data_IF_515771830547
#
_entry.id   IF_515771830547
#
_cell.length_a   1.000
_cell.length_b   1.000
_cell.length_c   1.000
_cell.angle_alpha   90.00
_cell.angle_beta   90.00
_cell.angle_gamma   90.00
#
_symmetry.space_group_name_H-M   'P 1'
#
loop_
_entity.id
_entity.type
_entity.pdbx_description
1 polymer ?
#
# COMPACT_ATOMS: atom_id res chain seq x y z
N UNK A 1 31.82 -20.11 42.41
CA UNK A 1 30.41 -19.92 41.52
C UNK A 1 30.04 -18.75 41.46
N UNK A 2 30.57 -17.46 40.82
CA UNK A 2 29.70 -16.14 40.98
C UNK A 2 29.06 -15.84 39.57
N UNK A 3 27.82 -15.27 40.00
CA UNK A 3 26.99 -14.81 39.26
C UNK A 3 26.56 -15.38 38.15
N UNK A 4 25.58 -16.10 37.71
CA UNK A 4 25.11 -16.18 36.28
C UNK A 4 23.75 -15.59 36.68
N UNK A 5 22.98 -15.78 38.07
CA UNK A 5 21.84 -15.50 38.09
C UNK A 5 21.54 -14.05 37.66
N UNK A 6 22.67 -13.01 38.05
CA UNK A 6 21.39 -12.01 37.19
C UNK A 6 21.22 -12.01 36.22
N UNK A 7 22.08 -12.50 34.88
CA UNK A 7 21.78 -12.76 33.52
C UNK A 7 20.10 -13.40 33.47
N UNK A 8 20.21 -14.91 33.92
CA UNK A 8 19.39 -15.45 33.88
C UNK A 8 17.61 -14.66 34.31
N UNK A 9 18.26 -13.63 35.62
CA UNK A 9 16.97 -12.32 35.72
C UNK A 9 16.52 -11.70 34.65
N UNK A 10 17.95 -10.92 34.38
CA UNK A 10 18.00 -9.89 33.01
C UNK A 10 16.99 -10.89 31.85
N UNK A 11 17.38 -12.29 31.48
CA UNK A 11 16.80 -12.81 30.30
C UNK A 11 15.29 -12.83 30.30
N UNK A 12 15.18 -13.26 32.11
CA UNK A 12 13.67 -13.70 31.96
C UNK A 12 12.63 -12.56 32.22
N UNK A 13 13.00 -11.09 32.18
CA UNK A 13 12.98 -9.68 32.58
C UNK A 13 12.07 -9.49 30.95
N UNK A 14 13.14 -9.98 30.30
CA UNK A 14 13.48 -9.36 28.64
C UNK A 14 11.90 -10.47 27.77
N UNK A 15 11.86 -11.81 28.64
CA UNK A 15 10.86 -12.61 27.77
C UNK A 15 9.69 -12.55 28.75
N UNK A 16 9.88 -11.65 29.84
CA UNK A 16 8.34 -11.20 30.59
C UNK A 16 7.67 -10.11 29.85
N UNK A 17 8.56 -9.80 29.16
CA UNK A 17 7.95 -8.46 28.20
C UNK A 17 7.55 -8.95 26.80
N UNK A 18 7.98 -10.27 26.59
CA UNK A 18 7.38 -10.88 25.14
C UNK A 18 6.03 -11.62 25.37
N UNK A 19 5.56 -11.14 26.30
CA UNK A 19 4.21 -12.02 26.34
C UNK A 19 3.25 -11.25 26.37
N UNK A 20 2.81 -10.77 25.57
CA UNK A 20 1.82 -9.42 24.73
C UNK A 20 0.53 -9.62 25.89
N UNK A 21 0.05 -8.77 27.06
CA UNK A 21 -1.51 -8.49 27.64
C UNK A 21 -2.12 -8.68 26.44
N UNK A 22 -2.84 -10.10 26.97
CA UNK A 22 -3.73 -10.90 25.43
C UNK A 22 -4.97 -10.33 25.97
N UNK A 23 -5.47 -8.76 25.24
CA UNK A 23 -6.22 -8.25 25.48
C UNK A 23 -6.13 -6.74 24.46
N UNK A 24 -5.34 -7.28 23.73
CA UNK A 24 -5.65 -6.14 22.43
C UNK A 24 -5.82 -6.89 21.23
N UNK A 25 -6.57 -6.49 19.94
CA UNK A 25 -6.51 -6.63 19.23
C UNK A 25 -4.40 -6.68 18.54
N UNK A 26 -4.04 -7.25 17.40
CA UNK A 26 -2.73 -7.27 17.25
C UNK A 26 -2.82 -6.13 16.12
N UNK A 27 -2.64 -5.30 16.65
CA UNK A 27 -1.86 -4.45 15.49
C UNK A 27 -0.62 -4.60 15.25
N UNK A 28 -0.74 -5.15 14.09
CA UNK A 28 0.48 -5.89 13.59
C UNK A 28 1.56 -4.83 13.66
N UNK A 29 2.91 -5.70 14.23
CA UNK A 29 3.66 -4.95 14.25
C UNK A 29 4.38 -3.85 13.15
N UNK A 30 3.89 -2.59 13.41
CA UNK A 30 3.44 -1.60 11.94
C UNK A 30 5.03 -0.93 11.76
N UNK A 31 5.49 -1.59 10.13
CA UNK A 31 6.50 -0.64 9.60
C UNK A 31 5.41 -0.19 8.49
N UNK A 32 6.01 0.69 8.60
CA UNK A 32 4.63 2.09 8.27
C UNK A 32 5.78 2.66 6.94
N UNK A 33 5.78 2.06 5.67
CA UNK A 33 6.26 2.54 4.59
C UNK A 33 6.82 4.10 3.82
N UNK A 34 7.35 4.98 4.52
CA UNK A 34 7.80 6.22 4.15
C UNK A 34 7.80 6.68 2.78
N UNK A 35 8.52 5.86 1.98
CA UNK A 35 8.70 5.84 0.87
C UNK A 35 9.25 4.70 0.06
N UNK A 36 8.32 4.80 -1.25
CA UNK A 36 9.26 3.92 -2.21
C UNK A 36 10.22 4.53 -3.20
N UNK A 37 11.42 4.19 -3.85
CA UNK A 37 12.16 4.83 -4.69
C UNK A 37 12.65 3.96 -5.85
N UNK A 38 11.57 3.66 -6.49
CA UNK A 38 12.17 2.93 -7.92
C UNK A 38 12.85 3.64 -9.18
N UNK A 39 14.09 3.14 -9.29
CA UNK A 39 15.16 3.73 -10.34
C UNK A 39 15.24 2.15 -11.31
N UNK A 40 14.75 2.64 -12.72
CA UNK A 40 14.86 1.83 -13.70
C UNK A 40 16.23 1.73 -14.67
N UNK A 41 16.64 0.46 -14.74
CA UNK A 41 17.84 0.14 -15.25
C UNK A 41 17.40 -1.07 -16.55
N UNK A 42 17.06 -0.43 -16.91
CA UNK A 42 16.95 -1.60 -18.93
C UNK A 42 15.60 -2.66 -18.35
N UNK A 43 16.04 -3.77 -18.04
CA UNK A 43 14.58 -4.63 -18.01
C UNK A 43 14.59 -4.39 -16.53
N UNK A 44 15.20 -4.46 -15.61
CA UNK A 44 15.30 -4.40 -14.17
C UNK A 44 15.16 -3.46 -13.48
N UNK A 45 14.50 -3.05 -12.11
CA UNK A 45 14.89 -2.01 -10.85
C UNK A 45 15.60 -1.94 -9.88
N UNK A 46 15.60 -1.04 -9.40
CA UNK A 46 16.14 -0.71 -7.84
C UNK A 46 15.46 -0.27 -6.71
N UNK A 47 14.67 -1.07 -6.43
CA UNK A 47 13.55 -0.74 -5.52
C UNK A 47 14.22 -0.12 -3.91
N UNK A 48 14.30 0.93 -3.80
CA UNK A 48 14.61 1.65 -2.28
C UNK A 48 13.26 1.86 -1.42
N UNK A 49 12.94 1.14 -0.33
CA UNK A 49 11.75 0.93 0.67
C UNK A 49 12.23 1.39 1.78
N UNK A 50 11.98 2.51 2.21
CA UNK A 50 12.15 3.47 3.34
C UNK A 50 10.41 3.28 4.26
N UNK A 51 10.90 2.98 5.29
CA UNK A 51 10.29 2.59 6.49
C UNK A 51 10.56 2.94 7.90
N UNK A 52 9.51 3.64 8.50
CA UNK A 52 9.30 3.12 9.96
C UNK A 52 8.85 2.26 10.88
N UNK A 53 9.87 2.28 11.93
CA UNK A 53 9.30 0.37 12.62
C UNK A 53 8.83 1.00 14.30
N UNK A 54 9.30 2.49 14.64
CA UNK A 54 8.78 2.87 16.03
C UNK A 54 10.14 2.31 16.78
N UNK A 55 10.29 2.86 18.15
CA UNK A 55 11.00 3.03 18.69
C UNK A 55 11.24 1.53 19.70
N UNK A 56 9.94 1.00 20.07
CA UNK A 56 10.05 -0.02 20.23
C UNK A 56 10.56 -1.65 19.64
N UNK A 57 10.14 -1.65 18.66
CA UNK A 57 10.48 -3.01 17.27
C UNK A 57 12.04 -2.40 17.14
N UNK A 58 12.64 -1.04 17.25
CA UNK A 58 14.11 -1.38 17.07
C UNK A 58 14.94 -2.25 17.73
N UNK A 59 14.74 -1.76 19.13
CA UNK A 59 15.14 -2.71 20.10
C UNK A 59 15.30 -4.09 19.63
N UNK A 60 14.38 -4.85 19.27
CA UNK A 60 14.24 -6.36 18.47
C UNK A 60 15.16 -6.49 17.39
N UNK A 61 15.23 -5.23 16.35
CA UNK A 61 15.89 -5.21 15.23
C UNK A 61 17.26 -5.52 15.80
N UNK A 62 17.69 -4.74 16.69
CA UNK A 62 19.04 -4.60 16.97
C UNK A 62 19.16 -6.04 17.35
N UNK A 63 18.62 -6.85 18.48
CA UNK A 63 18.85 -7.89 19.22
C UNK A 63 19.00 -9.29 17.71
N UNK A 64 18.41 -9.11 16.96
CA UNK A 64 17.44 -10.19 16.34
C UNK A 64 18.29 -9.81 14.55
N UNK A 65 18.66 -8.99 14.34
CA UNK A 65 19.04 -8.31 13.32
C UNK A 65 17.79 -7.83 12.43
N UNK A 66 17.98 -7.09 10.99
CA UNK A 66 16.85 -6.60 10.05
C UNK A 66 15.89 -7.86 9.51
N UNK A 67 16.74 -9.25 9.51
CA UNK A 67 15.75 -9.91 8.67
C UNK A 67 14.59 -10.26 9.53
N UNK A 68 14.32 -10.59 10.82
CA UNK A 68 12.70 -9.71 11.27
C UNK A 68 11.67 -9.36 10.41
N UNK A 69 12.33 -8.42 9.57
CA UNK A 69 11.30 -7.86 8.65
C UNK A 69 11.38 -8.58 7.33
N UNK A 70 12.11 -9.16 6.81
CA UNK A 70 11.49 -9.51 5.63
C UNK A 70 10.28 -10.19 5.31
N UNK A 71 9.60 -10.85 6.59
CA UNK A 71 8.44 -11.39 5.58
C UNK A 71 7.50 -10.16 5.51
N UNK A 72 7.77 -8.71 6.27
CA UNK A 72 6.41 -8.05 5.70
C UNK A 72 6.73 -7.43 4.24
N UNK A 73 8.29 -7.08 3.78
CA UNK A 73 8.46 -7.29 2.65
C UNK A 73 7.98 -8.20 1.51
N UNK A 74 8.07 -9.31 1.82
CA UNK A 74 7.62 -10.60 0.98
C UNK A 74 6.06 -10.49 0.90
N UNK A 75 5.53 -10.27 1.66
CA UNK A 75 3.81 -9.67 1.45
C UNK A 75 3.72 -8.97 0.60
N UNK A 76 4.31 -7.56 0.99
CA UNK A 76 4.00 -6.47 -0.10
C UNK A 76 4.65 -6.60 -1.44
N UNK A 77 5.67 -7.37 -1.71
CA UNK A 77 6.15 -7.25 -3.12
C UNK A 77 6.52 -8.85 -3.58
N UNK A 78 5.69 -9.51 -3.08
CA UNK A 78 4.87 -10.55 -3.59
C UNK A 78 4.65 -10.47 -5.11
N UNK A 79 3.92 -9.35 -5.90
CA UNK A 79 3.63 -9.44 -7.33
C UNK A 79 4.97 -9.53 -8.16
N UNK A 80 6.42 -9.19 -7.21
CA UNK A 80 7.81 -9.03 -7.92
C UNK A 80 8.71 -10.56 -8.39
N UNK A 81 9.39 -11.19 -8.65
CA UNK A 81 10.46 -11.46 -8.81
C UNK A 81 12.07 -10.71 -8.56
N UNK A 82 11.86 -10.71 -6.92
CA UNK A 82 12.94 -9.54 -6.82
C UNK A 82 14.36 -10.63 -5.37
N UNK A 83 15.36 -10.18 -5.28
CA UNK A 83 16.22 -10.33 -4.41
C UNK A 83 16.35 -8.93 -3.48
N UNK A 84 16.55 -9.45 -2.35
CA UNK A 84 16.99 -8.44 -0.84
C UNK A 84 18.52 -8.16 -1.18
N UNK A 85 18.96 -7.05 -1.43
CA UNK A 85 20.42 -6.61 -1.46
C UNK A 85 20.74 -6.28 -0.33
N UNK A 86 19.98 -5.72 0.13
CA UNK A 86 20.37 -4.69 1.72
C UNK A 86 18.73 -4.93 2.57
N UNK A 87 19.23 -4.81 3.74
CA UNK A 87 18.36 -4.48 4.70
C UNK A 87 18.60 -4.05 6.20
N UNK A 88 18.23 -2.38 6.56
CA UNK A 88 18.82 -1.79 7.57
C UNK A 88 17.65 -1.65 8.75
N UNK A 89 18.03 -0.76 9.13
CA UNK A 89 16.89 -0.60 10.71
C UNK A 89 15.35 0.67 10.30
N UNK A 90 15.82 0.90 8.82
CA UNK A 90 15.65 2.03 8.42
C UNK A 90 15.02 2.50 6.69
N UNK A 91 15.53 0.89 6.15
CA UNK A 91 15.57 0.83 4.75
C UNK A 91 15.65 -0.47 4.35
N UNK A 92 14.91 -1.03 2.83
CA UNK A 92 15.49 -2.12 2.66
C UNK A 92 16.05 -1.52 0.64
N UNK A 93 17.03 -2.07 0.33
CA UNK A 93 17.07 -2.19 -1.06
C UNK A 93 16.96 -3.44 -1.50
N UNK A 94 15.45 -3.17 -2.43
CA UNK A 94 15.64 -4.90 -3.62
C UNK A 94 15.77 -4.89 -4.89
N UNK A 95 16.17 -5.95 -5.39
CA UNK A 95 16.51 -5.78 -6.58
C UNK A 95 15.35 -6.34 -7.44
N UNK A 96 14.58 -5.95 -8.45
CA UNK A 96 13.14 -6.34 -8.59
C UNK A 96 14.07 -6.81 -10.52
N UNK A 97 13.25 -7.68 -10.95
CA UNK A 97 13.85 -8.60 -12.35
C UNK A 97 13.24 -8.27 -13.18
N UNK A 98 13.26 -8.63 -14.36
CA UNK A 98 12.45 -8.27 -15.75
C UNK A 98 11.47 -8.07 -15.97
N UNK A 99 11.26 -6.53 -15.15
CA UNK A 99 9.79 -5.95 -14.84
C UNK A 99 9.67 -5.04 -15.77
N UNK A 100 10.78 -4.99 -17.07
CA UNK A 100 10.31 -4.26 -18.32
C UNK A 100 10.47 -4.68 -19.48
N UNK A 101 9.87 -5.05 -20.58
CA UNK A 101 10.63 -5.55 -21.68
C UNK A 101 10.72 -4.25 -22.58
N UNK A 102 11.56 -4.69 -23.43
CA UNK A 102 12.34 -3.65 -24.32
C UNK A 102 11.41 -3.82 -25.63
N UNK A 103 11.04 -3.07 -26.30
CA UNK A 103 10.35 -3.08 -27.67
C UNK A 103 10.59 -1.59 -28.35
N UNK A 104 10.95 -1.86 -29.85
CA UNK A 104 10.98 -0.86 -30.21
C UNK A 104 11.98 0.54 -30.19
N UNK A 105 13.01 0.49 -28.98
CA UNK A 105 13.88 1.74 -28.50
C UNK A 105 13.68 2.18 -27.20
N UNK A 106 12.18 1.70 -26.65
CA UNK A 106 11.83 1.60 -25.31
C UNK A 106 11.75 0.50 -24.54
N UNK A 107 11.81 1.08 -23.43
CA UNK A 107 11.80 -0.23 -22.05
C UNK A 107 10.07 0.52 -21.95
N UNK A 108 9.12 -0.76 -21.62
CA UNK A 108 8.03 -0.58 -21.08
C UNK A 108 7.53 -1.43 -20.44
N UNK A 109 7.26 -0.84 -18.78
CA UNK A 109 6.53 -1.04 -17.68
C UNK A 109 5.04 -1.68 -17.43
N UNK A 110 4.70 -2.48 -17.96
CA UNK A 110 3.47 -2.62 -17.20
C UNK A 110 3.12 -2.71 -15.63
N UNK A 111 1.81 -2.15 -15.49
CA UNK A 111 1.79 -2.57 -14.26
C UNK A 111 1.83 -3.43 -13.29
N UNK A 112 2.24 -3.57 -12.00
CA UNK A 112 2.41 -4.82 -11.47
C UNK A 112 1.96 -4.63 -9.57
N UNK A 113 1.32 -5.45 -9.69
CA UNK A 113 -0.05 -5.56 -8.40
C UNK A 113 1.35 -5.48 -6.92
N UNK A 114 1.12 -5.10 -6.03
CA UNK A 114 1.80 -5.38 -4.82
C UNK A 114 0.66 -6.57 -3.84
N UNK A 115 1.34 -7.37 -3.18
CA UNK A 115 0.37 -8.55 -2.26
C UNK A 115 -0.78 -7.87 -1.21
N UNK A 116 -0.24 -6.32 -1.33
CA UNK A 116 -1.33 -5.56 -0.52
C UNK A 116 -1.16 -4.14 -0.81
N UNK A 117 -2.17 -3.07 -0.02
CA UNK A 117 -2.15 -1.83 -0.39
C UNK A 117 -1.14 -1.09 0.54
N UNK A 118 -0.27 -0.39 -0.32
CA UNK A 118 0.78 0.50 0.50
C UNK A 118 0.46 1.67 0.79
N UNK A 119 0.42 2.49 1.98
CA UNK A 119 0.37 3.82 2.28
C UNK A 119 1.57 4.67 1.65
N UNK A 120 1.91 5.21 1.09
CA UNK A 120 3.36 5.85 1.06
C UNK A 120 3.24 6.43 -0.09
N UNK A 121 4.71 7.33 -0.14
CA UNK A 121 5.03 8.09 -1.87
C UNK A 121 5.78 7.29 -2.65
N UNK A 122 5.55 6.95 -3.83
CA UNK A 122 6.07 6.68 -4.84
C UNK A 122 7.05 7.19 -5.62
N UNK A 123 8.45 7.62 -5.54
CA UNK A 123 8.92 8.36 -6.83
C UNK A 123 9.88 7.03 -7.69
N UNK A 124 9.80 7.56 -9.00
CA UNK A 124 10.23 6.68 -9.94
C UNK A 124 11.51 7.45 -10.94
N UNK A 125 12.40 7.16 -10.90
CA UNK A 125 13.09 7.60 -11.79
C UNK A 125 13.52 6.72 -12.86
N UNK A 126 13.49 7.25 -14.25
CA UNK A 126 14.27 7.20 -15.75
C UNK A 126 15.19 7.05 -15.96
N UNK A 127 16.07 6.69 -16.80
CA UNK A 127 17.30 7.29 -17.25
C UNK A 127 16.92 8.24 -17.92
N UNK A 128 16.12 8.45 -18.95
CA UNK A 128 15.95 9.72 -19.75
C UNK A 128 15.55 10.68 -19.37
N UNK A 129 15.11 10.96 -17.49
CA UNK A 129 13.99 11.90 -17.04
C UNK A 129 15.40 12.75 -15.88
N UNK A 130 16.22 13.29 -15.51
CA UNK A 130 16.89 14.04 -14.16
C UNK A 130 15.66 14.36 -12.56
N UNK A 131 14.29 14.32 -13.19
CA UNK A 131 13.18 14.54 -12.22
C UNK A 131 12.56 12.95 -12.18
N UNK A 132 12.31 12.69 -10.91
CA UNK A 132 11.64 11.68 -10.45
C UNK A 132 9.96 11.70 -10.59
N UNK A 133 9.14 11.08 -11.35
CA UNK A 133 8.04 10.82 -11.47
C UNK A 133 7.34 10.97 -10.03
N UNK A 134 6.97 11.48 -9.40
CA UNK A 134 6.31 11.31 -7.96
C UNK A 134 4.61 10.71 -7.90
N UNK A 135 4.51 9.80 -7.28
CA UNK A 135 2.85 9.04 -7.16
C UNK A 135 2.33 9.28 -5.46
N UNK A 136 1.62 9.75 -5.16
CA UNK A 136 1.49 9.72 -4.09
C UNK A 136 -0.54 9.55 -3.65
N UNK A 137 -1.08 8.94 -3.42
CA UNK A 137 -2.64 8.32 -3.41
C UNK A 137 -2.85 8.04 -4.58
N UNK A 138 -4.32 7.57 -5.05
CA UNK A 138 -4.78 7.05 -6.15
C UNK A 138 -6.09 8.23 -6.39
N UNK A 139 -6.13 8.89 -7.84
CA UNK A 139 -7.14 9.46 -7.69
C UNK A 139 -8.47 8.37 -8.58
N UNK A 140 -9.44 8.27 -7.67
CA UNK A 140 -10.14 7.22 -7.97
C UNK A 140 -11.51 7.72 -8.96
N UNK A 141 -11.99 8.74 -8.21
CA UNK A 141 -13.25 9.49 -9.13
C UNK A 141 -13.81 10.68 -9.07
N UNK A 142 -14.39 11.44 -9.80
CA UNK A 142 -15.21 12.80 -9.34
C UNK A 142 -16.50 12.17 -8.58
N UNK A 143 -16.86 12.47 -7.06
CA UNK A 143 -17.75 12.33 -6.76
C UNK A 143 -19.45 12.98 -7.28
N UNK A 144 -19.25 13.90 -7.67
CA UNK A 144 -20.33 14.69 -9.02
C UNK A 144 -20.63 13.82 -10.28
N UNK A 145 -19.90 13.26 -10.56
CA UNK A 145 -19.70 12.19 -11.51
C UNK A 145 -20.59 10.76 -11.67
N UNK A 146 -20.69 10.70 -9.97
CA UNK A 146 -20.95 9.54 -9.71
C UNK A 146 -22.39 9.51 -9.07
N UNK A 147 -23.99 8.40 -9.88
CA UNK A 147 -23.25 7.50 -10.96
C UNK A 147 -23.82 8.64 -12.40
N UNK A 148 -22.34 8.44 -13.15
CA UNK A 148 -22.29 9.30 -14.23
C UNK A 148 -20.91 8.74 -15.17
N UNK A 149 -20.46 9.83 -15.67
CA UNK A 149 -18.82 9.35 -16.50
C UNK A 149 -17.90 8.71 -15.36
N UNK A 150 -18.03 8.48 -14.21
CA UNK A 150 -17.06 8.39 -13.79
C UNK A 150 -17.63 6.36 -12.60
N UNK A 151 -18.75 6.24 -13.14
CA UNK A 151 -18.82 4.94 -12.96
C UNK A 151 -18.20 3.54 -13.32
N UNK A 152 -17.48 3.47 -14.62
CA UNK A 152 -16.59 2.52 -14.74
C UNK A 152 -15.46 2.85 -13.77
N UNK A 153 -14.49 4.04 -13.56
CA UNK A 153 -13.61 4.16 -12.24
C UNK A 153 -13.67 3.39 -11.32
N UNK A 154 -14.89 3.97 -10.82
CA UNK A 154 -15.35 3.43 -9.64
C UNK A 154 -15.68 1.86 -9.50
N UNK A 155 -16.21 1.33 -10.52
CA UNK A 155 -16.36 -0.38 -10.47
C UNK A 155 -14.84 -0.92 -10.34
N UNK A 156 -14.31 -0.67 -10.98
CA UNK A 156 -12.72 -0.54 -11.66
C UNK A 156 -11.92 -0.87 -10.05
N UNK A 157 -12.17 0.25 -9.25
CA UNK A 157 -11.31 0.41 -8.41
C UNK A 157 -11.88 -0.74 -7.08
N UNK A 158 -13.47 -0.63 -7.21
CA UNK A 158 -13.96 -1.64 -6.09
C UNK A 158 -13.43 -3.58 -6.85
N UNK A 159 -13.72 -3.37 -7.79
CA UNK A 159 -13.63 -5.06 -8.85
C UNK A 159 -11.82 -5.94 -8.66
N UNK A 160 -10.97 -4.47 -9.01
CA UNK A 160 -9.72 -4.53 -9.12
C UNK A 160 -8.76 -4.45 -7.72
N UNK A 161 -9.04 -3.39 -7.29
CA UNK A 161 -8.29 -3.09 -5.83
C UNK A 161 -8.63 -3.69 -4.71
N UNK A 162 -10.03 -3.44 -4.75
CA UNK A 162 -10.69 -4.11 -3.44
C UNK A 162 -11.10 -5.86 -3.75
N UNK A 163 -10.55 -6.13 -5.26
CA UNK A 163 -10.95 -7.53 -4.88
C UNK A 163 -12.50 -7.84 -4.98
N UNK A 164 -13.69 -7.36 -5.05
CA UNK A 164 -14.77 -7.27 -4.86
C UNK A 164 -15.00 -7.66 -6.03
N UNK A 165 -15.55 -8.45 -6.67
CA UNK A 165 -15.29 -9.05 -7.77
C UNK A 165 -17.08 -9.04 -8.29
N UNK A 166 -17.91 -9.06 -7.54
CA UNK A 166 -19.16 -9.04 -8.39
C UNK A 166 -19.66 -7.34 -8.75
N UNK A 167 -18.98 -6.47 -8.47
CA UNK A 167 -19.53 -5.33 -9.31
C UNK A 167 -18.83 -4.65 -10.60
N UNK A 168 -18.34 -6.17 -11.27
CA UNK A 168 -18.09 -5.71 -12.85
C UNK A 168 -19.60 -5.31 -13.57
N UNK A 169 -20.69 -6.16 -13.34
CA UNK A 169 -22.28 -5.73 -13.23
C UNK A 169 -22.96 -5.11 -12.47
N UNK A 170 -22.27 -4.23 -11.44
CA UNK A 170 -23.24 -4.04 -10.31
C UNK A 170 -24.10 -2.43 -10.70
N UNK A 171 -25.07 -2.09 -10.14
CA UNK A 171 -25.96 -0.92 -10.69
C UNK A 171 -25.40 0.05 -9.42
N UNK A 172 -25.32 1.32 -9.62
CA UNK A 172 -25.03 1.97 -9.03
C UNK A 172 -25.73 2.96 -8.63
N UNK A 173 -26.28 3.66 -7.16
CA UNK A 173 -27.18 4.67 -7.41
C UNK A 173 -26.75 5.87 -6.07
N UNK A 174 -26.90 6.79 -6.02
CA UNK A 174 -27.08 7.83 -5.12
C UNK A 174 -28.13 7.60 -4.11
N UNK A 175 -27.86 7.44 -3.16
CA UNK A 175 -29.29 7.31 -2.24
C UNK A 175 -29.20 9.18 -1.89
N UNK A 176 -28.35 9.68 -1.49
CA UNK A 176 -28.53 11.46 -0.97
C UNK A 176 -27.22 11.59 -1.76
N UNK A 177 -27.04 12.84 -0.98
CA UNK A 177 -25.59 14.28 -1.59
C UNK A 177 -24.36 13.27 -1.20
N UNK A 178 -24.46 12.40 -0.05
CA UNK A 178 -23.27 11.91 0.77
C UNK A 178 -23.17 10.44 0.68
N UNK A 179 -24.68 9.55 -0.22
CA UNK A 179 -24.43 8.10 0.03
C UNK A 179 -24.56 7.52 -1.21
N UNK A 180 -23.33 7.14 -1.66
CA UNK A 180 -23.64 5.95 -3.18
C UNK A 180 -23.66 4.66 -2.81
N UNK A 181 -24.56 3.92 -3.10
CA UNK A 181 -24.57 2.71 -3.31
C UNK A 181 -24.61 1.72 -4.28
N UNK A 182 -23.64 0.95 -4.58
CA UNK A 182 -22.93 -0.32 -5.68
C UNK A 182 -23.73 -1.33 -5.35
N UNK A 183 -24.54 -1.76 -5.78
CA UNK A 183 -25.33 -3.33 -5.39
C UNK A 183 -25.61 -4.30 -6.58
N UNK A 184 -25.53 -5.45 -6.30
CA UNK A 184 -25.61 -6.81 -7.18
C UNK A 184 -26.73 -7.62 -6.56
N UNK A 185 -27.76 -7.77 -6.98
CA UNK A 185 -28.44 -8.86 -6.02
C UNK A 185 -28.71 -8.81 -4.79
N UNK A 186 -28.40 -9.65 -3.76
CA UNK A 186 -28.14 -9.48 -2.53
C UNK A 186 -26.54 -8.69 -2.01
N UNK A 187 -25.89 -8.52 -2.91
CA UNK A 187 -24.70 -8.11 -2.59
C UNK A 187 -24.56 -6.35 -3.08
N UNK A 188 -23.78 -5.62 -1.42
CA UNK A 188 -24.09 -4.28 -1.68
C UNK A 188 -22.57 -3.26 -0.90
N UNK A 189 -21.93 -2.73 -1.47
CA UNK A 189 -21.03 -1.53 -0.92
C UNK A 189 -21.98 -0.24 -0.72
N UNK A 190 -21.70 0.49 0.30
CA UNK A 190 -22.43 1.64 0.70
C UNK A 190 -21.10 2.67 0.67
N UNK A 191 -20.82 3.47 -0.03
CA UNK A 191 -19.89 4.78 -0.03
C UNK A 191 -20.54 6.04 0.43
N UNK A 192 -19.80 6.27 1.69
CA UNK A 192 -20.25 7.65 2.49
C UNK A 192 -19.15 8.79 2.70
N UNK A 193 -19.70 9.95 2.05
CA UNK A 193 -18.94 10.96 2.21
C UNK A 193 -18.91 11.43 3.97
N UNK A 194 -18.02 11.58 4.37
CA UNK A 194 -18.32 12.04 5.90
C UNK A 194 -17.82 13.38 6.11
N UNK A 195 -16.94 13.88 5.80
CA UNK A 195 -16.88 15.05 5.14
C UNK A 195 -15.98 15.82 3.96
N UNK A 196 -15.19 17.03 4.46
CA UNK A 196 -14.72 17.41 2.96
C UNK A 196 -13.44 17.06 3.20
N UNK A 197 -12.89 15.87 3.94
CA UNK A 197 -11.41 15.26 3.77
C UNK A 197 -11.49 13.53 3.81
N UNK A 198 -12.99 12.86 4.28
CA UNK A 198 -12.98 11.99 4.07
C UNK A 198 -14.34 11.08 3.73
N UNK A 199 -14.03 9.85 3.22
CA UNK A 199 -15.28 9.17 2.74
C UNK A 199 -14.97 7.79 3.15
N UNK A 200 -15.91 6.90 3.21
CA UNK A 200 -15.66 5.59 3.95
C UNK A 200 -16.61 4.34 2.88
N UNK A 201 -16.14 3.58 2.44
CA UNK A 201 -16.53 2.53 1.99
C UNK A 201 -16.85 1.61 3.07
N UNK A 202 -18.10 0.98 3.06
CA UNK A 202 -18.59 0.12 4.20
C UNK A 202 -18.93 -1.29 2.98
N UNK A 203 -18.73 -2.19 3.90
CA UNK A 203 -19.21 -3.71 2.89
C UNK A 203 -20.18 -4.05 3.73
N UNK A 204 -20.90 -5.24 3.50
CA UNK A 204 -21.90 -5.71 4.65
C UNK A 204 -21.90 -6.36 5.53
N UNK A 205 -20.62 -6.81 5.34
CA UNK A 205 -19.67 -7.99 6.48
C UNK A 205 -18.96 -7.05 7.18
N UNK A 206 -19.02 -6.12 7.65
CA UNK A 206 -18.66 -4.68 8.72
C UNK A 206 -17.20 -4.43 7.85
N UNK A 207 -16.52 -4.79 7.35
CA UNK A 207 -15.24 -4.63 6.86
C UNK A 207 -15.77 -2.84 6.24
N UNK A 208 -14.67 -2.04 6.58
CA UNK A 208 -14.54 -1.06 6.44
C UNK A 208 -13.19 0.04 5.35
N UNK A 209 -13.35 0.54 4.09
CA UNK A 209 -11.91 1.26 3.79
C UNK A 209 -11.99 3.01 3.72
N UNK A 210 -11.21 3.40 4.39
CA UNK A 210 -11.06 5.00 4.14
C UNK A 210 -10.31 5.29 3.57
N UNK A 211 -11.23 6.56 2.32
CA UNK A 211 -10.59 6.80 1.24
C UNK A 211 -10.05 8.91 1.56
N UNK A 212 -9.75 9.37 0.91
CA UNK A 212 -9.84 10.86 1.13
C UNK A 212 -10.33 11.73 0.37
N UNK A 213 -10.28 13.16 0.89
CA UNK A 213 -11.31 13.55 -0.43
C UNK A 213 -10.78 14.59 -0.39
N UNK A 214 -10.85 15.40 -1.84
CA UNK A 214 -9.94 16.51 -1.65
C UNK A 214 -11.13 17.62 -2.58
N UNK A 215 -11.43 18.99 -2.19
CA UNK A 215 -12.09 19.31 -2.75
C UNK A 215 -11.13 20.50 -3.92
N UNK A 216 -11.96 20.40 -5.15
CA UNK A 216 -11.09 21.67 -6.22
C UNK A 216 -12.58 22.27 -6.89
N UNK A 217 -12.43 23.33 -6.67
CA UNK A 217 -13.91 24.62 -6.86
C UNK A 217 -15.12 24.14 -6.28
N UNK A 218 -14.89 23.73 -5.19
CA UNK A 218 -16.39 23.20 -4.50
C UNK A 218 -16.80 21.05 -5.04
N UNK A 219 -16.23 20.92 -5.57
CA UNK A 219 -16.44 19.48 -5.94
C UNK A 219 -15.59 18.66 -5.58
N UNK A 220 -16.08 17.13 -4.93
CA UNK A 220 -15.01 16.35 -4.32
C UNK A 220 -14.94 15.49 -5.06
N UNK A 221 -13.31 15.13 -5.22
CA UNK A 221 -12.82 14.43 -5.62
C UNK A 221 -12.38 13.01 -4.59
N UNK A 222 -12.30 11.84 -5.14
CA UNK A 222 -12.22 10.70 -4.11
C UNK A 222 -10.66 10.05 -4.76
N UNK A 223 -10.05 9.81 -3.51
CA UNK A 223 -8.51 9.33 -3.47
C UNK A 223 -8.44 7.76 -2.82
N UNK A 224 -7.67 7.01 -2.98
CA UNK A 224 -7.13 6.16 -2.30
C UNK A 224 -5.92 6.54 -1.68
N UNK A 225 -5.87 6.42 -0.32
CA UNK A 225 -4.32 6.24 0.54
C UNK A 225 -3.36 5.24 0.30
N UNK A 226 -4.16 4.27 -0.16
CA UNK A 226 -3.06 3.07 -1.01
C UNK A 226 -2.97 3.03 -2.26
N UNK A 227 -1.32 2.94 -2.32
CA UNK A 227 -1.30 2.30 -4.03
C UNK A 227 -1.40 0.68 -3.48
N UNK A 228 -1.83 0.15 -4.49
CA UNK A 228 -1.94 -1.13 -5.16
C UNK A 228 -0.92 -1.48 -6.36
N UNK A 229 -0.68 -0.88 -7.08
CA UNK A 229 0.01 -1.22 -7.70
C UNK A 229 1.04 -0.36 -8.24
N UNK A 230 2.57 -0.63 -9.26
CA UNK A 230 2.89 0.36 -10.21
C UNK A 230 2.37 0.97 -11.11
N UNK A 231 2.69 2.31 -10.76
CA UNK A 231 2.32 2.92 -12.19
C UNK A 231 3.01 2.18 -13.97
N UNK A 232 1.93 2.07 -15.06
CA UNK A 232 2.50 2.18 -16.40
C UNK A 232 3.40 3.23 -16.43
N UNK A 233 4.77 2.56 -17.04
CA UNK A 233 6.06 3.54 -17.30
C UNK A 233 6.59 3.22 -18.53
N UNK A 234 6.92 4.24 -19.44
CA UNK A 234 7.79 4.33 -20.79
C UNK A 234 9.09 4.82 -20.92
N UNK A 235 10.43 4.48 -20.85
CA UNK A 235 11.27 5.10 -20.95
C UNK A 235 12.57 4.85 -22.03
N UNK A 236 13.41 5.37 -22.87
CA UNK A 236 14.63 4.82 -22.74
C UNK A 236 16.05 4.88 -22.05
N UNK A 237 16.75 4.30 -22.30
CA UNK A 237 18.23 4.03 -21.21
C UNK A 237 19.48 4.84 -22.08
#
# INVERSE_FOLDING_TARGET
MKSALPIFVLLAILFAFLIPFSNGTPETRSMDFTSLTVNFDKTDALFTVNYDIGDMPRLFILLMGSKSLEPKLRSVFSGFDYDIIKMDQDKAVLRARNISRFDKGYYLHDSVRFGEGIKTVLYIYTPDSPEPKKYSRLYLFDWSNVPGNDNSKLLNFLRYDLEINWTKKAEIKKLDNNNIRVFSGNDSVDIVLVNDAKAIIKLRNGKTYDLEVELDRGKPYIYSPFLYSTPDIVYRS
#
